data_IF_936703411591
#
_entry.id   IF_936703411591
#
_cell.length_a   1.000
_cell.length_b   1.000
_cell.length_c   1.000
_cell.angle_alpha   90.00
_cell.angle_beta   90.00
_cell.angle_gamma   90.00
#
_symmetry.space_group_name_H-M   'P 1'
#
loop_
_entity.id
_entity.type
_entity.pdbx_description
1 polymer ?
#
# COMPACT_ATOMS: atom_id res chain seq x y z
N UNK A 1 -1.52 15.42 26.31
CA UNK A 1 -0.36 15.98 25.20
C UNK A 1 -1.41 16.44 23.99
N UNK A 2 -1.81 17.79 23.96
CA UNK A 2 -2.53 17.79 22.72
C UNK A 2 -1.41 17.24 21.33
N UNK A 3 -2.20 16.44 20.49
CA UNK A 3 -1.91 15.84 19.49
C UNK A 3 -1.34 17.25 18.34
N UNK A 4 0.06 17.22 18.10
CA UNK A 4 0.84 17.96 17.59
C UNK A 4 0.51 17.76 15.77
N UNK A 5 0.42 17.06 15.27
CA UNK A 5 0.04 16.89 14.02
C UNK A 5 -1.44 18.01 13.53
N UNK A 6 -0.92 18.10 12.12
CA UNK A 6 -1.73 19.30 11.49
C UNK A 6 -2.97 18.40 10.20
N UNK A 7 -2.77 16.97 10.47
CA UNK A 7 -2.92 16.53 9.15
C UNK A 7 -4.69 16.58 9.40
N UNK A 8 -5.41 17.12 9.97
CA UNK A 8 -6.65 16.87 10.19
C UNK A 8 -6.99 18.90 9.76
N UNK A 9 -6.26 19.24 9.81
CA UNK A 9 -5.98 21.41 9.78
C UNK A 9 -5.91 21.24 8.05
N UNK A 10 -5.43 20.13 7.34
CA UNK A 10 -5.38 20.43 5.68
C UNK A 10 -6.55 19.63 4.85
N UNK A 11 -6.60 20.17 4.21
CA UNK A 11 -7.47 20.22 3.00
C UNK A 11 -6.35 18.96 1.88
N UNK A 12 -6.87 17.74 1.98
CA UNK A 12 -5.72 17.07 1.43
C UNK A 12 -6.62 16.65 -0.13
N UNK A 13 -6.03 16.76 -1.43
CA UNK A 13 -6.11 16.33 -2.53
C UNK A 13 -6.15 14.92 -2.98
N UNK A 14 -5.41 14.26 -1.95
CA UNK A 14 -5.29 12.58 -2.69
C UNK A 14 -5.06 11.87 -0.99
N UNK A 15 -5.67 10.72 -1.01
CA UNK A 15 -5.50 9.69 -0.43
C UNK A 15 -4.98 8.61 -1.12
N UNK A 16 -3.47 8.19 -0.71
CA UNK A 16 -2.81 6.74 -0.91
C UNK A 16 -2.55 6.00 0.39
N UNK A 17 -3.22 4.95 -0.74
CA UNK A 17 -3.04 3.47 0.60
C UNK A 17 -1.68 2.96 0.25
N UNK A 18 -0.60 2.95 1.70
CA UNK A 18 0.39 2.67 1.59
C UNK A 18 0.19 0.63 2.38
N UNK A 19 -0.14 -0.13 1.03
CA UNK A 19 -1.17 -1.38 1.64
C UNK A 19 -0.19 -1.98 2.67
N UNK A 20 -0.91 -2.48 3.50
CA UNK A 20 -0.41 -3.93 4.63
C UNK A 20 -1.48 -5.36 4.27
N UNK A 21 -2.77 -4.73 2.91
CA UNK A 21 -3.39 -6.01 2.90
C UNK A 21 -4.63 -5.18 1.92
N UNK A 22 -5.39 -6.14 0.92
CA UNK A 22 -6.31 -5.57 0.36
C UNK A 22 -7.35 -4.80 1.20
N UNK A 23 -7.08 -5.05 2.70
CA UNK A 23 -8.03 -4.00 2.69
C UNK A 23 -8.04 -2.45 3.27
N UNK A 24 -6.85 -2.49 3.15
CA UNK A 24 -6.82 -0.62 3.15
C UNK A 24 -7.83 0.04 1.79
N UNK A 25 -7.89 -0.83 0.45
CA UNK A 25 -8.28 -0.29 -0.32
C UNK A 25 -9.82 -0.77 -0.25
N UNK A 26 -10.30 -1.37 0.46
CA UNK A 26 -11.75 -1.64 0.85
C UNK A 26 -12.46 -0.19 2.07
N UNK A 27 -11.36 -0.20 2.83
CA UNK A 27 -11.25 0.62 4.01
C UNK A 27 -11.27 2.93 3.12
N UNK A 28 -10.34 2.51 2.12
CA UNK A 28 -10.73 4.06 1.62
C UNK A 28 -11.67 4.28 0.85
N UNK A 29 -12.23 2.71 -0.36
CA UNK A 29 -13.55 2.89 -0.37
C UNK A 29 -14.92 3.19 0.19
N UNK A 30 -14.69 2.75 1.33
CA UNK A 30 -15.90 2.75 2.21
C UNK A 30 -15.88 4.41 3.00
N UNK A 31 -14.48 4.85 3.19
CA UNK A 31 -14.35 5.83 3.31
C UNK A 31 -14.74 7.49 2.49
N UNK A 32 -14.86 6.78 1.45
CA UNK A 32 -15.64 7.56 0.03
C UNK A 32 -13.89 8.29 0.03
N UNK A 33 -12.67 8.68 -0.15
CA UNK A 33 -11.14 9.20 0.13
C UNK A 33 -10.48 8.60 -1.15
N UNK A 34 -10.95 7.52 -1.59
CA UNK A 34 -10.36 6.82 -2.95
C UNK A 34 -10.44 7.43 -4.66
N UNK A 35 -10.10 8.34 -4.93
CA UNK A 35 -10.12 8.84 -5.98
C UNK A 35 -9.92 7.67 -7.52
N UNK A 36 -8.65 7.10 -7.28
CA UNK A 36 -7.78 6.27 -8.43
C UNK A 36 -7.18 4.78 -7.47
N UNK A 37 -7.02 4.25 -8.48
CA UNK A 37 -5.71 2.75 -8.05
C UNK A 37 -4.67 3.49 -7.87
N UNK A 38 -4.01 2.63 -6.85
CA UNK A 38 -2.63 2.79 -5.97
C UNK A 38 -1.84 1.86 -6.81
N UNK A 39 -0.44 2.14 -6.66
CA UNK A 39 0.11 0.93 -7.08
C UNK A 39 0.53 0.31 -5.66
N UNK A 40 0.26 1.04 -4.30
CA UNK A 40 0.37 -0.20 -3.47
C UNK A 40 -0.62 -0.61 -3.26
N UNK A 41 -2.22 -0.78 -3.73
CA UNK A 41 -3.17 -1.58 -3.92
C UNK A 41 -2.99 -3.12 -4.07
N UNK A 42 -3.42 -3.67 -2.91
CA UNK A 42 -3.28 -4.87 -3.05
C UNK A 42 -1.84 -5.41 -2.75
N UNK A 43 -0.84 -4.16 -2.50
CA UNK A 43 0.66 -4.94 -1.66
C UNK A 43 0.73 -5.34 -0.63
N UNK A 44 1.19 -6.08 0.07
CA UNK A 44 1.90 -6.10 1.52
C UNK A 44 3.34 -5.38 1.84
N UNK A 45 2.83 -4.38 2.31
CA UNK A 45 4.49 -3.58 2.98
C UNK A 45 4.85 -3.58 4.17
N UNK A 46 4.37 -5.22 5.06
CA UNK A 46 4.29 -5.16 6.41
C UNK A 46 5.26 -4.07 7.03
N UNK A 47 6.75 -4.33 6.52
CA UNK A 47 7.91 -3.54 7.03
C UNK A 47 8.49 -2.78 5.71
N UNK A 48 7.73 -2.92 4.96
CA UNK A 48 8.21 -1.99 3.72
C UNK A 48 8.04 -0.59 3.42
N UNK A 49 8.00 0.07 4.71
CA UNK A 49 7.75 1.71 4.49
C UNK A 49 8.86 2.38 4.22
N UNK A 50 10.23 2.06 4.46
CA UNK A 50 11.24 2.68 3.96
C UNK A 50 11.75 2.05 2.57
N UNK A 51 11.45 0.62 1.94
CA UNK A 51 11.61 0.40 1.06
C UNK A 51 10.32 1.18 0.23
N UNK A 52 9.01 1.45 0.24
CA UNK A 52 7.95 2.47 -0.40
C UNK A 52 8.56 3.88 -0.80
N UNK A 53 9.25 4.23 -0.01
CA UNK A 53 9.15 5.39 0.45
C UNK A 53 10.49 5.23 -1.28
N UNK A 54 11.78 4.45 -1.04
CA UNK A 54 12.81 4.27 -2.11
C UNK A 54 12.13 3.84 -3.01
N UNK A 55 11.06 3.31 -3.41
CA UNK A 55 10.40 3.18 -4.84
C UNK A 55 10.01 4.76 -5.60
N UNK A 56 9.16 5.20 -4.44
CA UNK A 56 8.41 6.30 -5.12
C UNK A 56 9.45 7.27 -5.52
N UNK A 57 10.69 7.95 -4.40
CA UNK A 57 11.76 8.58 -4.58
C UNK A 57 12.61 8.59 -5.93
N UNK A 58 12.59 7.35 -6.31
CA UNK A 58 13.34 6.78 -7.10
C UNK A 58 12.49 7.20 -8.27
N UNK A 59 10.84 7.62 -8.41
CA UNK A 59 10.11 7.33 -9.35
C UNK A 59 9.52 6.13 -9.93
N UNK A 60 9.99 5.13 -8.88
CA UNK A 60 10.06 3.54 -9.74
C UNK A 60 10.91 2.67 -10.80
N UNK A 61 12.37 4.46 -10.71
CA UNK A 61 12.98 3.73 -11.92
C UNK A 61 13.67 2.20 -11.71
N UNK A 62 13.71 1.54 -13.02
CA UNK A 62 13.89 0.10 -12.91
C UNK A 62 13.43 -0.74 -12.54
N UNK A 63 11.90 -0.43 -11.80
CA UNK A 63 11.35 -1.63 -11.22
C UNK A 63 10.54 -2.57 -12.09
N UNK A 64 10.68 -2.40 -12.74
CA UNK A 64 9.98 -3.47 -14.00
C UNK A 64 11.26 -3.46 -15.51
N UNK A 65 12.47 -2.97 -15.55
CA UNK A 65 13.01 -3.60 -16.20
C UNK A 65 13.47 -5.01 -16.68
N UNK A 66 13.53 -5.74 -15.38
CA UNK A 66 13.76 -7.09 -15.94
C UNK A 66 13.23 -8.00 -14.90
N UNK A 67 12.63 -9.05 -15.80
CA UNK A 67 11.82 -9.97 -15.28
C UNK A 67 12.57 -10.97 -14.44
N UNK A 68 13.56 -11.37 -14.57
CA UNK A 68 14.81 -12.12 -13.78
C UNK A 68 15.22 -11.49 -12.18
N UNK A 69 14.49 -9.93 -11.68
CA UNK A 69 14.21 -9.72 -10.45
C UNK A 69 13.10 -10.02 -9.91
N UNK A 70 11.93 -10.42 -10.75
CA UNK A 70 10.74 -10.92 -10.17
C UNK A 70 10.57 -12.81 -10.07
N UNK A 71 9.32 -12.87 -8.84
CA UNK A 71 9.43 -14.61 -8.90
C UNK A 71 8.14 -14.81 -8.09
N UNK A 72 7.77 -15.92 -8.53
CA UNK A 72 6.74 -16.57 -8.31
C UNK A 72 7.04 -17.33 -6.31
N UNK A 73 6.01 -16.85 -5.65
CA UNK A 73 6.51 -17.93 -4.26
C UNK A 73 4.80 -18.31 -3.71
N UNK A 74 5.33 -19.54 -2.89
CA UNK A 74 3.90 -19.78 -2.80
C UNK A 74 4.03 -19.41 -1.01
N UNK A 75 2.72 -19.16 -0.40
CA UNK A 75 2.19 -18.52 0.81
C UNK A 75 2.02 -19.94 1.63
N UNK A 76 2.65 -20.22 2.50
CA UNK A 76 2.13 -21.42 3.14
C UNK A 76 1.30 -21.14 4.24
N UNK A 77 -0.15 -21.40 5.02
CA UNK A 77 -0.27 -21.01 5.72
C UNK A 77 0.18 -21.43 7.13
N UNK A 78 0.28 -20.67 8.18
CA UNK A 78 1.01 -20.29 9.77
C UNK A 78 0.58 -21.66 10.16
N UNK A 79 -0.34 -22.68 9.87
CA UNK A 79 -0.73 -23.99 10.99
C UNK A 79 -1.16 -25.18 10.00
N UNK A 80 -0.64 -25.02 8.63
CA UNK A 80 -1.12 -26.40 7.41
C UNK A 80 0.34 -26.14 6.72
N UNK A 81 0.50 -27.08 6.69
CA UNK A 81 0.97 -27.29 5.08
C UNK A 81 0.46 -27.16 3.55
N UNK A 82 -0.83 -26.47 3.37
CA UNK A 82 -1.57 -26.30 2.84
C UNK A 82 -0.54 -24.58 2.26
N UNK A 83 -0.44 -24.83 0.79
CA UNK A 83 -0.57 -23.40 -0.14
C UNK A 83 -1.95 -22.43 0.36
N UNK A 84 -1.17 -21.42 0.50
CA UNK A 84 -2.37 -20.77 0.74
C UNK A 84 -2.83 -19.78 -0.71
N UNK A 85 -1.50 -19.22 -0.97
CA UNK A 85 -1.64 -18.34 -2.28
C UNK A 85 -0.57 -18.03 -2.60
N UNK A 86 -0.37 -17.81 -4.30
CA UNK A 86 0.82 -17.53 -4.86
C UNK A 86 1.06 -16.50 -4.71
N UNK A 87 2.64 -15.75 -4.47
CA UNK A 87 2.58 -13.89 -4.40
C UNK A 87 3.78 -13.86 -5.22
N UNK A 88 3.06 -12.25 -6.09
CA UNK A 88 4.52 -12.12 -6.84
C UNK A 88 5.51 -11.02 -6.32
N UNK A 89 6.99 -11.21 -6.30
CA UNK A 89 7.88 -10.91 -5.55
C UNK A 89 8.53 -10.39 -6.06
N UNK A 90 9.26 -9.16 -5.56
CA UNK A 90 10.59 -8.65 -6.23
C UNK A 90 11.90 -8.80 -5.68
N UNK A 91 12.83 -9.14 -5.70
CA UNK A 91 14.37 -9.87 -5.44
C UNK A 91 14.85 -8.54 -4.22
N UNK A 92 14.76 -7.86 -5.13
CA UNK A 92 15.40 -6.49 -4.65
C UNK A 92 14.49 -5.75 -3.16
N UNK A 93 13.24 -6.47 -3.37
CA UNK A 93 12.66 -5.49 -2.11
C UNK A 93 11.91 -6.05 -1.51
N UNK A 94 12.36 -6.86 -0.58
CA UNK A 94 11.80 -7.97 -0.02
C UNK A 94 10.52 -7.65 1.14
N UNK A 95 10.46 -6.99 1.63
CA UNK A 95 9.24 -6.48 2.09
C UNK A 95 8.36 -5.31 1.28
N UNK A 96 8.36 -5.82 -0.05
CA UNK A 96 6.93 -5.23 -0.98
C UNK A 96 6.54 -6.38 -1.79
N UNK A 97 5.57 -6.71 -1.77
CA UNK A 97 5.38 -8.23 -2.60
C UNK A 97 3.26 -7.77 -3.02
N UNK A 98 3.44 -8.64 -3.85
CA UNK A 98 1.70 -8.87 -4.29
C UNK A 98 1.12 -10.04 -3.93
N UNK A 99 0.28 -10.09 -2.75
CA UNK A 99 0.01 -11.41 -2.78
C UNK A 99 -1.08 -12.16 -3.30
N UNK A 100 -1.99 -11.35 -4.24
CA UNK A 100 -3.31 -11.88 -4.53
C UNK A 100 -3.03 -11.74 -6.26
N UNK A 101 -2.20 -10.95 -6.72
CA UNK A 101 -1.68 -10.40 -8.26
C UNK A 101 -1.95 -11.85 -9.08
N UNK A 102 -1.17 -12.83 -9.04
CA UNK A 102 -0.97 -14.26 -9.52
C UNK A 102 -2.69 -15.18 -9.45
N UNK A 103 -3.14 -15.16 -8.07
CA UNK A 103 -4.36 -15.66 -8.19
C UNK A 103 -5.38 -14.66 -9.08
N UNK A 104 -5.33 -13.53 -8.92
CA UNK A 104 -6.45 -12.86 -10.02
C UNK A 104 -6.35 -13.28 -11.05
N UNK A 105 -4.85 -12.91 -11.68
CA UNK A 105 -5.00 -13.35 -13.22
C UNK A 105 -5.03 -14.73 -13.82
N UNK A 106 -4.68 -15.45 -13.12
CA UNK A 106 -4.81 -17.13 -13.01
C UNK A 106 -6.08 -17.73 -13.40
N UNK A 107 -7.04 -16.83 -12.42
CA UNK A 107 -8.43 -17.54 -12.32
C UNK A 107 -9.25 -16.46 -13.64
N UNK A 108 -8.49 -15.49 -13.94
CA UNK A 108 -9.67 -14.90 -16.04
C UNK A 108 -9.11 -15.62 -16.53
N UNK A 109 -7.77 -16.40 -16.98
CA UNK A 109 -7.50 -17.25 -17.70
C UNK A 109 -7.11 -18.28 -18.05
N UNK A 110 -7.16 -19.01 -17.07
CA UNK A 110 -7.22 -20.68 -16.37
C UNK A 110 -8.63 -21.44 -17.09
N UNK A 111 -8.81 -22.95 -16.50
CA UNK A 111 -9.23 -23.41 -16.66
C UNK A 111 -9.32 -23.49 -14.91
N UNK A 112 -10.41 -24.63 -14.02
CA UNK A 112 -10.26 -25.11 -12.70
C UNK A 112 -9.08 -26.24 -13.01
N UNK A 113 -9.09 -27.09 -13.51
CA UNK A 113 -7.97 -27.81 -14.20
C UNK A 113 -6.74 -27.36 -14.09
N UNK A 114 -6.72 -26.25 -15.08
CA UNK A 114 -5.15 -25.75 -15.09
C UNK A 114 -4.83 -25.08 -13.83
N UNK A 115 -5.52 -24.20 -12.66
CA UNK A 115 -5.60 -23.61 -11.92
C UNK A 115 -5.47 -24.35 -10.46
N UNK A 116 -5.67 -25.72 -10.57
CA UNK A 116 -5.85 -26.69 -9.30
C UNK A 116 -4.43 -27.09 -10.07
N UNK A 117 -3.92 -27.15 -11.14
CA UNK A 117 -2.03 -27.77 -11.36
C UNK A 117 -1.28 -26.66 -11.09
N UNK A 118 -2.00 -25.14 -11.49
CA UNK A 118 -0.93 -24.34 -11.14
C UNK A 118 -0.69 -24.09 -9.95
N UNK A 119 -1.54 -24.38 -8.89
CA UNK A 119 -1.79 -24.02 -7.37
C UNK A 119 -0.66 -24.73 -7.00
N UNK A 120 -0.53 -26.36 -7.49
CA UNK A 120 0.24 -26.57 -6.64
C UNK A 120 1.40 -27.51 -7.34
N UNK A 121 1.65 -26.50 -8.62
CA UNK A 121 3.60 -26.03 -8.84
C UNK A 121 4.54 -25.66 -8.31
N UNK A 122 5.54 -26.61 -8.20
CA UNK A 122 6.73 -26.11 -7.40
C UNK A 122 7.23 -25.13 -7.82
N UNK A 123 7.52 -24.38 -9.36
CA UNK A 123 8.05 -23.78 -10.15
C UNK A 123 6.50 -23.27 -11.37
N UNK A 124 6.42 -21.64 -10.65
CA UNK A 124 5.64 -20.96 -11.58
C UNK A 124 6.33 -19.96 -12.24
N UNK A 125 6.20 -20.22 -13.31
CA UNK A 125 6.66 -19.12 -14.93
C UNK A 125 6.13 -17.78 -14.75
N UNK A 126 6.83 -16.59 -14.41
CA UNK A 126 6.21 -15.48 -14.15
C UNK A 126 5.74 -14.92 -15.67
N UNK A 127 6.44 -15.18 -16.75
CA UNK A 127 6.47 -14.98 -18.05
C UNK A 127 4.99 -14.33 -18.46
N UNK A 128 4.15 -15.42 -17.98
CA UNK A 128 2.16 -14.87 -18.95
C UNK A 128 2.22 -13.61 -18.23
N UNK A 129 2.52 -13.54 -17.11
CA UNK A 129 1.93 -12.17 -16.10
C UNK A 129 2.49 -10.95 -16.37
N UNK A 130 3.91 -11.20 -16.61
CA UNK A 130 5.24 -10.11 -16.61
C UNK A 130 4.44 -8.81 -17.02
N UNK A 131 3.71 -9.08 -18.50
CA UNK A 131 3.55 -8.04 -19.41
C UNK A 131 2.23 -6.93 -18.88
N UNK A 132 1.28 -7.94 -18.32
CA UNK A 132 0.06 -7.33 -18.12
C UNK A 132 0.81 -6.68 -16.57
N UNK A 133 1.41 -6.88 -15.82
CA UNK A 133 1.89 -6.81 -14.33
C UNK A 133 2.24 -4.80 -14.79
N UNK A 134 3.30 -5.51 -15.44
CA UNK A 134 4.24 -4.20 -16.07
C UNK A 134 3.50 -2.82 -16.24
N UNK A 135 2.27 -3.46 -17.21
CA UNK A 135 1.12 -2.44 -17.52
C UNK A 135 0.28 -1.71 -16.95
N UNK A 136 -0.16 -2.57 -16.02
CA UNK A 136 -0.85 -2.44 -15.36
C UNK A 136 -0.21 -1.57 -13.51
N UNK A 137 0.43 -2.14 -13.27
CA UNK A 137 1.44 -1.42 -11.91
C UNK A 137 1.96 0.00 -12.98
N UNK A 138 2.64 -0.36 -13.50
CA UNK A 138 3.30 0.49 -14.26
C UNK A 138 2.68 2.16 -14.75
N UNK A 139 1.55 2.01 -15.50
CA UNK A 139 0.49 2.70 -15.26
C UNK A 139 0.19 3.57 -13.89
N UNK A 140 -0.07 3.04 -12.93
CA UNK A 140 -0.68 3.55 -12.03
C UNK A 140 1.00 4.01 -10.92
N UNK A 141 1.97 3.64 -11.27
CA UNK A 141 3.31 4.52 -10.84
C UNK A 141 3.31 5.78 -11.17
N UNK A 142 3.19 5.52 -12.87
CA UNK A 142 3.11 7.04 -13.59
C UNK A 142 2.15 7.73 -13.19
N UNK A 143 0.85 7.91 -12.76
CA UNK A 143 -0.05 8.50 -12.20
C UNK A 143 0.40 8.75 -10.93
N UNK A 144 1.04 7.89 -9.55
CA UNK A 144 1.23 8.60 -8.58
C UNK A 144 2.60 9.72 -8.69
N UNK A 145 3.29 8.97 -9.36
CA UNK A 145 4.83 10.26 -9.85
C UNK A 145 4.07 11.44 -9.99
N UNK A 146 3.06 11.29 -10.58
CA UNK A 146 3.05 12.79 -11.71
C UNK A 146 2.06 13.38 -10.29
N UNK A 147 1.51 12.88 -9.70
CA UNK A 147 0.72 13.70 -8.86
C UNK A 147 1.64 13.66 -7.41
N UNK A 148 2.65 13.29 -7.12
CA UNK A 148 3.71 13.77 -6.30
C UNK A 148 4.39 14.80 -6.76
N UNK A 149 4.67 14.45 -8.11
CA UNK A 149 5.41 16.15 -8.91
C UNK A 149 4.47 17.27 -8.97
N UNK A 150 3.18 17.19 -9.03
CA UNK A 150 2.51 18.21 -8.73
C UNK A 150 2.90 19.29 -7.69
N UNK A 151 1.70 20.12 -7.51
CA UNK A 151 1.46 20.86 -6.24
C UNK A 151 0.14 20.81 -5.41
N UNK A 152 -0.21 18.97 -5.63
CA UNK A 152 -1.01 18.74 -4.91
C UNK A 152 -1.05 18.38 -3.21
N UNK A 153 -1.81 17.56 -2.53
CA UNK A 153 -1.68 18.04 -1.25
C UNK A 153 -1.91 16.03 -0.40
N UNK A 154 -0.92 15.38 -0.61
CA UNK A 154 -1.07 13.82 -0.63
C UNK A 154 -0.77 13.37 0.87
N UNK A 155 -1.50 13.02 1.15
CA UNK A 155 -1.80 11.79 2.59
C UNK A 155 -1.85 10.84 2.07
N UNK A 156 -0.78 10.11 2.55
CA UNK A 156 -0.34 8.59 2.72
C UNK A 156 -1.13 7.76 3.96
N UNK A 157 -2.04 6.68 3.80
CA UNK A 157 -2.89 5.93 4.59
C UNK A 157 -2.34 4.88 4.98
N UNK A 158 -1.43 4.07 6.36
CA UNK A 158 -1.32 3.02 6.96
C UNK A 158 -2.26 2.46 7.35
N UNK A 159 -3.17 1.78 7.58
CA UNK A 159 -3.84 0.55 8.88
C UNK A 159 -3.03 -0.65 9.84
N UNK A 160 -2.60 -1.16 10.68
CA UNK A 160 -2.24 -2.12 10.93
C UNK A 160 -3.65 -3.17 11.08
N UNK A 161 -3.08 -4.18 11.26
CA UNK A 161 -4.47 -5.70 11.33
C UNK A 161 -3.67 -6.24 12.77
N UNK A 162 -4.76 -6.53 13.74
CA UNK A 162 -3.71 -7.41 14.66
C UNK A 162 -3.51 -8.77 14.12
N UNK A 163 -3.85 -9.56 13.56
CA UNK A 163 -3.12 -10.84 12.69
C UNK A 163 -1.79 -10.33 12.06
N UNK A 164 -1.69 -8.88 11.55
CA UNK A 164 -0.16 -9.34 10.46
C UNK A 164 0.95 -9.12 12.01
N UNK A 165 0.46 -8.66 13.28
CA UNK A 165 1.52 -8.29 14.24
C UNK A 165 3.07 -9.17 14.67
N UNK A 166 2.28 -10.11 13.79
CA UNK A 166 3.16 -11.57 13.96
C UNK A 166 4.52 -11.40 13.09
N UNK A 167 4.42 -10.85 12.22
CA UNK A 167 5.14 -10.57 10.90
C UNK A 167 6.16 -9.51 10.66
N UNK A 168 5.31 -8.08 12.45
CA UNK A 168 6.42 -7.03 11.93
C UNK A 168 7.72 -7.40 13.19
N UNK A 169 8.56 -7.24 13.16
CA UNK A 169 9.69 -7.53 13.79
C UNK A 169 10.56 -6.29 14.60
N UNK A 170 10.44 -5.66 14.13
CA UNK A 170 10.95 -4.04 14.16
C UNK A 170 10.46 -2.91 15.36
N UNK A 171 11.13 -3.14 16.13
CA UNK A 171 10.66 -2.17 17.73
C UNK A 171 10.66 -0.61 17.50
N UNK A 172 11.53 -0.38 16.08
CA UNK A 172 11.87 1.37 15.40
C UNK A 172 11.17 2.03 14.42
N UNK A 173 9.79 1.64 15.17
CA UNK A 173 9.04 2.05 14.20
C UNK A 173 8.36 3.76 13.89
N UNK A 174 8.97 4.32 15.08
CA UNK A 174 9.21 5.94 15.06
C UNK A 174 10.33 6.39 13.95
N UNK A 175 11.11 6.20 13.70
CA UNK A 175 12.38 6.39 12.91
C UNK A 175 11.71 5.85 11.53
N UNK A 176 11.47 5.25 11.15
CA UNK A 176 11.23 4.53 9.49
C UNK A 176 10.01 5.56 9.51
N UNK A 177 9.36 5.65 10.21
CA UNK A 177 7.87 7.10 9.93
C UNK A 177 8.36 8.53 9.64
N UNK A 178 9.49 8.30 10.24
CA UNK A 178 10.21 9.89 9.91
C UNK A 178 11.02 9.73 8.90
N UNK A 179 11.78 8.79 8.67
CA UNK A 179 12.96 8.22 7.24
C UNK A 179 11.69 8.76 6.62
N UNK A 180 10.41 8.10 6.28
CA UNK A 180 9.57 7.88 5.07
C UNK A 180 9.24 9.45 4.76
N UNK A 181 9.01 10.55 5.19
CA UNK A 181 8.38 11.57 5.67
C UNK A 181 9.61 12.66 4.59
N UNK A 182 10.67 12.13 5.55
CA UNK A 182 11.87 13.30 5.13
C UNK A 182 12.37 12.83 3.47
N UNK A 183 11.90 11.48 3.23
CA UNK A 183 12.43 11.04 1.97
C UNK A 183 11.67 11.26 0.78
N UNK A 184 10.16 11.15 1.70
CA UNK A 184 9.45 11.76 0.19
C UNK A 184 9.18 13.57 0.27
N UNK A 185 9.60 14.06 1.21
CA UNK A 185 9.57 15.40 1.41
C UNK A 185 10.71 15.70 0.74
N UNK A 186 12.25 15.48 0.29
CA UNK A 186 13.27 15.58 0.07
C UNK A 186 12.99 15.13 -1.74
N UNK A 187 12.29 13.97 -1.47
CA UNK A 187 12.18 13.74 -3.32
C UNK A 187 10.95 14.74 -3.91
N UNK A 188 9.73 15.25 -3.29
CA UNK A 188 8.70 15.96 -3.83
C UNK A 188 8.93 16.99 -3.19
N UNK A 189 9.57 18.29 -3.24
CA UNK A 189 9.50 19.48 -2.43
C UNK A 189 8.32 20.73 -2.67
N UNK A 190 7.87 19.97 -3.61
CA UNK A 190 6.55 21.01 -3.83
C UNK A 190 5.56 20.42 -3.85
N UNK A 191 5.32 19.38 -3.18
CA UNK A 191 3.84 18.69 -2.46
C UNK A 191 4.21 18.35 -1.42
N UNK A 192 2.58 18.63 -0.91
CA UNK A 192 2.61 18.68 0.47
C UNK A 192 2.50 17.43 0.86
N UNK A 193 2.92 16.60 2.25
CA UNK A 193 3.08 15.28 2.25
C UNK A 193 2.79 14.93 3.30
N UNK A 194 1.90 13.97 3.88
CA UNK A 194 1.38 13.46 4.97
C UNK A 194 0.83 12.08 5.04
N UNK A 195 1.38 11.87 6.72
CA UNK A 195 1.69 10.31 6.92
C UNK A 195 0.35 10.15 8.01
N UNK A 196 -0.87 9.20 7.64
CA UNK A 196 -1.54 8.74 9.10
C UNK A 196 -1.40 7.09 9.07
N UNK A 197 -1.12 7.21 10.55
CA UNK A 197 -0.87 5.44 10.90
C UNK A 197 -1.61 5.04 11.76
N UNK A 198 -2.22 4.40 11.22
CA UNK A 198 -3.03 3.48 12.30
C UNK A 198 -2.52 2.52 12.88
N UNK A 199 -2.35 1.95 13.97
CA UNK A 199 -1.69 0.78 14.67
C UNK A 199 -2.10 0.08 15.56
N UNK A 200 -1.95 -1.33 15.84
CA UNK A 200 -2.68 -2.10 17.11
C UNK A 200 -1.08 -2.41 17.56
N UNK A 201 -1.84 -3.06 18.69
CA UNK A 201 -0.56 -3.56 19.65
C UNK A 201 -1.28 -5.09 19.75
N UNK A 202 -0.35 -5.98 20.85
CA UNK A 202 -1.14 -7.33 21.33
C UNK A 202 -0.41 -7.45 22.36
N UNK A 203 -0.87 -8.33 23.10
CA UNK A 203 0.07 -9.27 24.75
C UNK A 203 1.42 -9.31 24.01
N UNK A 204 1.96 -9.61 23.07
CA UNK A 204 3.75 -9.54 22.96
C UNK A 204 4.23 -8.72 22.28
N UNK A 205 3.42 -7.60 21.72
CA UNK A 205 4.11 -6.81 20.79
C UNK A 205 3.21 -5.57 20.76
N UNK A 206 3.91 -4.82 22.24
CA UNK A 206 3.59 -3.52 22.38
C UNK A 206 4.55 -1.85 21.71
N UNK A 207 3.89 -1.27 21.39
CA UNK A 207 4.73 0.21 20.50
C UNK A 207 3.81 1.14 20.91
N UNK A 208 4.52 2.37 21.18
CA UNK A 208 4.26 3.80 21.06
C UNK A 208 4.41 4.55 20.62
N UNK A 209 3.64 4.95 19.52
CA UNK A 209 4.28 5.65 18.26
C UNK A 209 3.73 7.46 18.34
N UNK A 210 4.88 8.09 17.90
CA UNK A 210 4.80 9.70 17.99
C UNK A 210 4.16 10.06 17.15
N UNK A 211 3.54 11.60 17.05
CA UNK A 211 2.73 12.17 16.00
C UNK A 211 3.63 13.28 15.92
N UNK A 212 4.23 13.79 14.68
CA UNK A 212 4.67 15.17 14.71
C UNK A 212 4.10 16.21 13.70
N UNK A 213 4.15 17.02 13.14
CA UNK A 213 4.02 17.71 12.28
C UNK A 213 2.86 17.51 11.08
N UNK A 214 3.40 16.22 9.97
CA UNK A 214 2.94 15.71 9.09
C UNK A 214 3.03 13.99 9.30
N UNK A 215 3.01 13.59 10.49
CA UNK A 215 2.57 12.29 10.84
C UNK A 215 1.72 12.11 11.98
N UNK A 216 0.91 11.30 11.54
CA UNK A 216 -0.72 11.45 12.70
C UNK A 216 -0.32 9.86 13.28
N UNK A 217 0.45 9.08 14.50
CA UNK A 217 0.14 8.00 14.51
C UNK A 217 -1.05 7.82 15.78
N UNK A 218 -2.00 7.19 15.99
CA UNK A 218 -3.16 6.51 16.60
C UNK A 218 -3.00 5.13 16.97
N UNK A 219 -3.23 4.96 18.42
CA UNK A 219 -3.47 3.43 19.08
C UNK A 219 -5.26 2.89 18.58
N UNK A 220 -5.64 1.78 17.65
CA UNK A 220 -6.33 1.07 17.51
C UNK A 220 -7.34 0.87 18.63
N UNK A 221 -8.18 1.10 19.02
CA UNK A 221 -8.42 1.04 20.21
C UNK A 221 -9.04 -0.63 20.13
N UNK A 222 -8.93 -1.09 21.64
CA UNK A 222 -8.99 -3.16 21.25
C UNK A 222 -10.34 -3.63 21.17
N UNK A 223 -11.20 -2.82 21.47
CA UNK A 223 -12.83 -2.92 21.22
C UNK A 223 -13.64 -2.60 20.24
N UNK A 224 -12.78 -1.93 19.29
CA UNK A 224 -13.14 -1.58 18.11
C UNK A 224 -12.26 -2.36 16.81
N UNK A 225 -13.62 -2.70 15.78
CA UNK A 225 -12.86 -3.61 14.52
C UNK A 225 -11.66 -2.37 14.08
N UNK A 226 -10.65 -3.05 13.51
CA UNK A 226 -9.79 -2.46 12.86
C UNK A 226 -10.28 -1.40 11.78
N UNK A 227 -11.25 -2.08 10.35
CA UNK A 227 -11.70 -1.74 9.19
C UNK A 227 -12.84 -0.60 9.98
N UNK A 228 -13.72 -0.47 11.11
CA UNK A 228 -14.60 0.29 11.14
C UNK A 228 -14.00 1.29 11.70
N UNK A 229 -12.89 1.44 12.52
CA UNK A 229 -12.08 2.56 13.36
C UNK A 229 -11.23 3.49 12.22
N UNK A 230 -10.53 2.46 11.45
CA UNK A 230 -9.94 3.07 10.22
C UNK A 230 -10.75 4.14 9.01
N UNK A 231 -12.06 3.66 8.70
CA UNK A 231 -13.12 4.41 8.05
C UNK A 231 -13.67 5.66 8.84
N UNK A 232 -13.96 5.56 10.17
CA UNK A 232 -14.09 6.62 10.47
C UNK A 232 -13.35 7.95 10.28
N UNK A 233 -11.56 7.20 10.85
CA UNK A 233 -10.67 8.28 11.06
C UNK A 233 -10.66 8.66 9.33
N UNK A 234 -10.57 7.86 8.52
CA UNK A 234 -10.71 8.66 7.11
C UNK A 234 -11.46 9.61 7.08
N UNK A 235 -13.24 9.19 7.14
CA UNK A 235 -13.87 10.37 7.12
C UNK A 235 -13.89 11.40 8.25
N UNK A 236 -13.03 11.71 9.00
CA UNK A 236 -13.39 12.69 9.89
C UNK A 236 -11.40 13.53 9.10
N UNK A 237 -11.15 13.48 7.99
CA UNK A 237 -10.41 14.06 7.25
C UNK A 237 -10.81 15.34 6.26
N UNK A 238 -9.93 16.55 6.10
CA UNK A 238 -10.37 17.12 4.59
C UNK A 238 -10.04 16.60 3.65
N UNK A 239 -10.77 15.87 2.40
CA UNK A 239 -10.73 15.58 2.04
C UNK A 239 -11.23 16.48 0.31
N UNK A 240 -10.56 17.09 -0.70
CA UNK A 240 -10.83 17.84 -1.43
C UNK A 240 -11.72 16.73 -2.43
N UNK A 241 -12.61 17.22 -3.14
CA UNK A 241 -13.85 16.76 -4.54
C UNK A 241 -12.20 16.69 -5.65
N UNK A 242 -12.23 15.28 -6.49
CA UNK A 242 -11.46 15.34 -7.34
C UNK A 242 -11.15 16.33 -8.35
N UNK A 243 -12.51 16.92 -8.78
CA UNK A 243 -12.19 18.54 -9.81
C UNK A 243 -11.34 19.69 -8.94
N UNK A 244 -10.77 19.60 -7.37
CA UNK A 244 -10.20 20.53 -7.13
C UNK A 244 -8.99 19.96 -7.23
N UNK A 245 -8.19 19.02 -7.64
CA UNK A 245 -6.98 18.46 -7.96
C UNK A 245 -6.33 18.94 -8.75
N UNK A 246 -4.71 20.15 -9.07
CA UNK A 246 -3.95 20.43 -9.72
C UNK A 246 -3.81 19.73 -11.18
N UNK A 247 -3.26 18.47 -10.98
CA UNK A 247 -3.58 17.80 -12.16
C UNK A 247 -5.21 16.54 -12.97
N UNK A 248 -5.52 17.65 -13.84
CA UNK A 248 -6.96 16.65 -14.34
C UNK A 248 -6.35 16.34 -15.33
N UNK A 249 -5.24 15.52 -15.97
CA UNK A 249 -5.02 14.23 -16.85
C UNK A 249 -5.32 13.17 -16.69
N UNK A 250 -6.64 13.12 -15.60
CA UNK A 250 -7.13 11.55 -15.36
C UNK A 250 -7.95 11.39 -16.09
N UNK A 251 -8.70 11.58 -17.37
CA UNK A 251 -8.93 11.36 -18.12
C UNK A 251 -8.99 10.35 -19.21
N UNK A 252 -8.23 9.86 -18.96
CA UNK A 252 -7.55 8.10 -19.28
C UNK A 252 -8.58 7.40 -18.50
N UNK A 253 -9.66 7.04 -19.08
CA UNK A 253 -10.50 6.04 -18.60
C UNK A 253 -9.54 4.72 -17.95
N UNK A 254 -9.43 4.56 -16.83
CA UNK A 254 -9.26 3.28 -16.53
C UNK A 254 -10.88 2.92 -15.80
N UNK A 255 -11.20 2.41 -16.90
CA UNK A 255 -12.56 1.19 -16.46
C UNK A 255 -11.35 -0.03 -15.63
N UNK A 256 -11.79 0.02 -14.37
CA UNK A 256 -10.82 -0.60 -13.45
C UNK A 256 -12.62 -1.61 -13.27
N UNK A 257 -12.78 -2.36 -14.40
CA UNK A 257 -13.51 -3.87 -14.36
C UNK A 257 -12.72 -3.90 -13.20
N UNK A 258 -13.89 -4.32 -12.21
CA UNK A 258 -14.08 -5.57 -11.28
C UNK A 258 -13.22 -6.76 -10.65
#
# INVERSE_FOLDING_TARGET
>A
MGDSSKIFDIDWNIVVNLGIKCNTLGISRSAEVRYYSSPFDNMDTVEGLTETADLMSTEFANYFDDINDWEIKNEIAPRSTEIRNKIVWHKNTPNVYYPHFADVWFKETMTKDELHEWKVADKLDIQPIWEDMKRVFGNRQQRLVSQLKSKNKILFFRADEKRQLKRVHSTNQDEHLNEFINKMQTAFPQTEIGLMYLYCNNAKFKRTLTSSEYIHTELIPENIKEDEYSIQRLKSLNVLPRNQMHNTDFNTECSDTE
#
